data_IF_908651978814
#
_entry.id   IF_908651978814
#
_cell.length_a   1.000
_cell.length_b   1.000
_cell.length_c   1.000
_cell.angle_alpha   90.00
_cell.angle_beta   90.00
_cell.angle_gamma   90.00
#
_symmetry.space_group_name_H-M   'P 1'
#
loop_
_entity.id
_entity.type
_entity.pdbx_description
1 polymer ?
#
# COMPACT_ATOMS: atom_id res chain seq x y z
N UNK A 1 13.06 78.74 -54.76
CA UNK A 1 12.80 77.47 -53.14
C UNK A 1 12.90 76.45 -53.60
N UNK A 2 13.82 75.39 -53.38
CA UNK A 2 14.51 74.48 -52.94
C UNK A 2 13.70 73.04 -53.46
N UNK A 3 14.15 72.41 -53.70
CA UNK A 3 14.46 70.64 -53.51
C UNK A 3 13.41 69.73 -53.20
N UNK A 4 13.19 68.89 -54.13
CA UNK A 4 14.05 67.65 -53.76
C UNK A 4 13.28 66.42 -54.36
N UNK A 5 14.08 65.71 -55.45
CA UNK A 5 13.99 64.32 -55.91
C UNK A 5 13.53 62.95 -55.30
N UNK A 6 13.34 61.79 -55.07
CA UNK A 6 13.96 60.33 -55.33
C UNK A 6 12.84 59.37 -55.39
N UNK A 7 13.65 57.89 -55.99
CA UNK A 7 13.31 56.87 -56.95
C UNK A 7 12.79 55.83 -56.31
N UNK A 8 12.21 54.95 -56.88
CA UNK A 8 11.67 53.61 -55.79
C UNK A 8 12.44 52.63 -55.77
N UNK A 9 12.78 51.45 -54.61
CA UNK A 9 12.88 50.50 -54.33
C UNK A 9 11.97 48.93 -54.17
N UNK A 10 12.26 48.14 -54.95
CA UNK A 10 11.83 46.65 -55.40
C UNK A 10 11.95 46.05 -53.68
N UNK A 11 10.91 45.06 -53.47
CA UNK A 11 10.86 44.55 -52.52
C UNK A 11 11.26 43.15 -52.88
N UNK A 12 12.42 42.45 -52.80
CA UNK A 12 12.35 40.79 -52.25
C UNK A 12 11.05 40.52 -50.84
N UNK A 13 10.46 40.38 -51.39
CA UNK A 13 9.75 39.53 -50.10
C UNK A 13 10.43 38.06 -50.05
N UNK A 14 11.32 38.19 -49.27
CA UNK A 14 12.06 36.52 -48.12
C UNK A 14 10.63 35.95 -47.50
N UNK A 15 10.86 34.70 -48.00
CA UNK A 15 9.32 33.61 -46.99
C UNK A 15 10.05 33.41 -45.88
N UNK A 16 9.23 34.32 -44.53
CA UNK A 16 8.65 33.45 -43.52
C UNK A 16 10.16 32.91 -42.64
N UNK A 17 10.17 33.52 -41.64
CA UNK A 17 10.70 32.57 -40.22
C UNK A 17 10.67 33.76 -39.07
N UNK A 18 9.35 33.19 -38.24
CA UNK A 18 9.40 33.79 -37.04
C UNK A 18 7.98 32.83 -36.52
N UNK A 19 8.44 31.96 -35.85
CA UNK A 19 7.46 31.14 -34.69
C UNK A 19 6.63 32.34 -34.01
N UNK A 20 5.17 32.49 -34.10
CA UNK A 20 4.12 33.15 -33.44
C UNK A 20 2.81 32.85 -32.99
N UNK A 21 2.78 33.31 -32.03
CA UNK A 21 1.18 32.32 -31.05
C UNK A 21 0.13 33.71 -31.46
N UNK A 22 -0.90 32.68 -32.03
CA UNK A 22 -2.22 33.53 -32.89
C UNK A 22 -2.98 32.65 -31.51
N UNK A 23 -3.86 33.51 -30.95
CA UNK A 23 -5.24 32.92 -30.00
C UNK A 23 -6.42 33.67 -31.22
N UNK A 24 -7.19 32.57 -31.57
CA UNK A 24 -7.81 33.06 -32.76
C UNK A 24 -7.15 33.68 -34.36
N UNK A 25 -6.02 33.53 -34.23
CA UNK A 25 -6.20 34.75 -35.66
C UNK A 25 -5.17 34.04 -36.69
N UNK A 26 -5.28 33.90 -37.96
CA UNK A 26 -4.22 32.94 -38.97
C UNK A 26 -2.67 34.28 -39.27
N UNK A 27 -3.02 35.82 -38.56
CA UNK A 27 -1.64 36.12 -38.66
C UNK A 27 -1.09 36.61 -37.08
N UNK A 28 -0.42 35.67 -36.72
CA UNK A 28 0.45 35.78 -34.86
C UNK A 28 1.14 37.08 -35.15
N UNK A 29 1.24 37.79 -34.77
CA UNK A 29 2.99 38.66 -34.47
C UNK A 29 3.71 38.79 -33.62
N UNK A 30 3.19 37.77 -32.42
CA UNK A 30 4.54 37.76 -31.24
C UNK A 30 4.29 36.34 -31.19
N UNK A 31 5.22 35.89 -30.35
CA UNK A 31 5.87 34.56 -29.34
C UNK A 31 4.83 34.55 -28.05
N UNK A 32 4.39 33.44 -27.81
CA UNK A 32 4.03 33.40 -26.72
C UNK A 32 5.18 33.27 -25.35
N UNK A 33 5.58 34.03 -24.66
CA UNK A 33 6.41 33.58 -23.44
C UNK A 33 5.79 34.01 -22.13
N UNK A 34 5.53 32.85 -21.26
CA UNK A 34 5.32 32.92 -19.69
C UNK A 34 6.24 32.91 -18.76
N UNK A 35 6.98 34.35 -18.16
CA UNK A 35 7.26 34.10 -17.30
C UNK A 35 6.37 34.05 -16.19
N UNK A 36 5.48 33.42 -15.76
CA UNK A 36 5.01 33.46 -14.41
C UNK A 36 3.79 31.91 -14.52
N UNK A 37 2.51 31.84 -13.62
CA UNK A 37 2.39 31.08 -13.21
C UNK A 37 0.91 30.83 -14.73
N UNK A 38 0.88 29.85 -15.27
CA UNK A 38 0.14 29.36 -16.05
C UNK A 38 -1.61 28.19 -15.38
N UNK A 39 -2.62 29.67 -15.53
CA UNK A 39 -3.80 28.90 -14.88
C UNK A 39 -4.81 28.22 -16.06
N UNK A 40 -4.83 27.07 -15.93
CA UNK A 40 -6.15 26.18 -16.75
C UNK A 40 -7.58 25.95 -16.03
N UNK A 41 -8.15 26.75 -16.51
CA UNK A 41 -9.78 27.11 -15.60
C UNK A 41 -10.53 25.38 -15.65
N UNK A 42 -10.37 25.10 -17.01
CA UNK A 42 -11.37 23.96 -17.82
C UNK A 42 -11.10 22.80 -18.39
N UNK A 43 -10.15 22.15 -17.91
CA UNK A 43 -9.63 20.86 -17.67
C UNK A 43 -11.07 19.67 -17.77
N UNK A 44 -11.94 19.69 -18.11
CA UNK A 44 -13.20 18.52 -18.63
C UNK A 44 -13.67 18.36 -16.21
N UNK A 45 -14.52 19.20 -16.31
CA UNK A 45 -14.86 19.21 -14.36
C UNK A 45 -16.01 17.69 -14.78
N UNK A 46 -15.29 16.91 -14.37
CA UNK A 46 -16.90 15.70 -13.28
C UNK A 46 -17.40 16.50 -12.71
N UNK A 47 -18.56 16.51 -12.99
CA UNK A 47 -19.93 16.86 -11.78
C UNK A 47 -19.48 17.06 -9.88
N UNK A 48 -18.89 16.31 -9.95
CA UNK A 48 -18.83 16.28 -8.22
C UNK A 48 -17.70 16.95 -7.59
N UNK A 49 -17.41 18.36 -8.50
CA UNK A 49 -16.40 19.17 -7.63
C UNK A 49 -15.48 18.45 -6.74
N UNK A 50 -14.44 18.04 -7.49
CA UNK A 50 -13.26 17.58 -6.17
C UNK A 50 -12.64 18.26 -6.48
N UNK A 51 -12.02 19.35 -5.89
CA UNK A 51 -10.88 19.78 -5.45
C UNK A 51 -9.59 19.20 -5.30
N UNK A 52 -9.25 18.13 -5.89
CA UNK A 52 -8.22 17.39 -6.05
C UNK A 52 -6.96 17.76 -6.85
N UNK A 53 -5.90 17.28 -7.24
CA UNK A 53 -4.68 17.69 -8.13
C UNK A 53 -4.38 16.67 -9.34
N UNK A 54 -4.55 17.40 -10.15
CA UNK A 54 -4.79 16.53 -11.85
C UNK A 54 -2.89 16.50 -12.29
N UNK A 55 -3.32 15.01 -12.83
CA UNK A 55 -1.53 15.63 -13.62
C UNK A 55 -2.10 15.49 -14.81
N UNK A 56 -1.34 16.50 -15.51
CA UNK A 56 -1.21 17.02 -16.76
C UNK A 56 -0.16 16.26 -18.04
N UNK A 57 -1.18 16.20 -18.65
CA UNK A 57 -0.92 14.72 -20.09
C UNK A 57 -0.27 15.65 -21.55
N UNK A 58 0.11 15.15 -22.24
CA UNK A 58 0.23 15.32 -23.62
C UNK A 58 0.01 14.18 -24.76
N UNK A 59 -1.08 14.32 -25.50
CA UNK A 59 -1.15 13.39 -26.35
C UNK A 59 -0.22 14.00 -27.92
N UNK A 60 -0.18 13.01 -28.91
CA UNK A 60 1.47 12.74 -29.69
C UNK A 60 0.48 13.98 -30.49
N UNK A 61 -0.74 14.98 -30.54
CA UNK A 61 -1.22 15.83 -31.37
C UNK A 61 -0.60 17.26 -30.82
N UNK A 62 -0.40 16.90 -29.66
CA UNK A 62 -0.27 18.57 -28.54
C UNK A 62 -0.97 18.70 -27.78
N UNK A 63 -2.53 18.26 -27.81
CA UNK A 63 -3.90 18.42 -26.66
C UNK A 63 -3.39 18.26 -25.62
N UNK A 64 -2.68 19.22 -24.42
CA UNK A 64 -3.11 19.25 -23.09
C UNK A 64 -4.43 18.55 -22.25
N UNK A 65 -4.01 17.51 -21.79
CA UNK A 65 -5.34 16.78 -20.73
C UNK A 65 -5.20 16.41 -19.57
N UNK A 66 -6.07 16.95 -18.63
CA UNK A 66 -5.92 15.98 -17.26
C UNK A 66 -6.47 15.02 -16.61
N UNK A 67 -5.46 14.24 -16.23
CA UNK A 67 -5.76 12.79 -15.72
C UNK A 67 -6.27 13.14 -14.22
N UNK A 68 -6.77 11.94 -13.61
CA UNK A 68 -7.25 12.23 -12.12
C UNK A 68 -5.49 11.03 -11.97
N UNK A 69 -5.77 11.46 -10.49
CA UNK A 69 -4.91 10.70 -9.53
C UNK A 69 -4.73 9.89 -8.75
N UNK A 70 -4.18 8.37 -9.37
CA UNK A 70 -4.51 7.26 -8.33
C UNK A 70 -4.34 7.63 -6.84
N UNK A 71 -4.73 7.16 -5.50
CA UNK A 71 -4.45 6.97 -4.42
C UNK A 71 -3.11 7.08 -3.78
N UNK A 72 -2.68 6.17 -4.49
CA UNK A 72 -1.25 6.08 -4.52
C UNK A 72 -0.30 7.20 -4.71
N UNK A 73 -0.82 8.13 -5.00
CA UNK A 73 0.13 9.38 -5.89
C UNK A 73 -0.31 10.56 -4.86
N UNK A 74 0.54 11.32 -4.28
CA UNK A 74 0.18 12.55 -3.99
C UNK A 74 0.87 14.07 -3.90
N UNK A 75 0.15 14.60 -3.76
CA UNK A 75 1.23 16.01 -4.29
C UNK A 75 0.99 17.07 -2.60
N UNK A 76 2.28 17.65 -2.28
CA UNK A 76 2.37 18.24 -1.14
C UNK A 76 1.91 19.27 -1.59
N UNK A 77 1.69 20.47 -0.58
CA UNK A 77 1.44 22.01 -0.57
C UNK A 77 3.57 22.62 -1.16
N UNK A 78 3.51 22.29 -1.86
CA UNK A 78 4.91 22.53 -2.43
C UNK A 78 5.23 22.05 -3.88
N UNK A 79 4.41 21.00 -4.38
CA UNK A 79 4.84 20.36 -6.13
C UNK A 79 5.36 19.08 -5.77
N UNK A 80 6.24 18.50 -4.42
CA UNK A 80 6.79 17.15 -4.67
C UNK A 80 5.58 16.25 -5.06
N UNK A 81 5.73 15.61 -6.01
CA UNK A 81 5.06 14.10 -5.95
C UNK A 81 5.40 12.85 -5.11
N UNK A 82 4.71 12.40 -4.29
CA UNK A 82 4.92 11.80 -3.38
C UNK A 82 4.05 10.31 -4.00
N UNK A 83 5.22 9.60 -4.11
CA UNK A 83 4.54 8.18 -4.47
C UNK A 83 4.35 7.45 -3.19
N UNK A 84 2.82 7.02 -2.74
CA UNK A 84 3.01 6.21 -1.34
C UNK A 84 2.82 4.68 -1.70
N UNK A 85 3.64 3.70 -2.63
CA UNK A 85 3.63 2.59 -2.71
C UNK A 85 3.39 1.78 -1.11
N UNK A 86 2.18 1.48 -1.81
CA UNK A 86 1.26 0.09 -0.84
C UNK A 86 1.95 -0.31 -0.27
N UNK A 87 2.42 -0.63 1.32
CA UNK A 87 3.60 -0.76 2.12
C UNK A 87 4.15 -2.35 1.05
N UNK A 88 5.45 -2.49 1.00
CA UNK A 88 6.62 -3.15 0.27
C UNK A 88 5.91 -4.70 1.74
N UNK A 89 5.98 -5.48 1.26
CA UNK A 89 5.42 -6.91 2.16
C UNK A 89 6.26 -7.30 2.85
N UNK A 90 6.79 -6.24 3.53
CA UNK A 90 7.46 -6.83 4.86
C UNK A 90 6.71 -7.03 5.91
N UNK A 91 6.78 -8.89 5.60
CA UNK A 91 6.85 -9.36 7.01
C UNK A 91 7.06 -8.68 8.32
N UNK A 92 5.73 -8.03 9.05
CA UNK A 92 6.04 -7.28 10.24
C UNK A 92 6.64 -8.71 11.44
N UNK A 93 7.95 -8.23 11.83
CA UNK A 93 8.12 -9.79 12.99
C UNK A 93 7.89 -8.89 14.49
N UNK A 94 7.77 -9.53 15.16
CA UNK A 94 7.84 -9.47 16.67
C UNK A 94 8.36 -10.14 17.38
N UNK A 95 9.15 -10.14 18.04
CA UNK A 95 9.90 -11.40 19.19
C UNK A 95 9.10 -11.02 20.26
N UNK A 96 8.45 -12.14 20.78
CA UNK A 96 7.38 -12.27 22.21
C UNK A 96 8.13 -12.86 23.01
N UNK A 97 8.74 -12.93 24.17
CA UNK A 97 9.53 -13.76 25.25
C UNK A 97 8.45 -13.93 26.52
N UNK A 98 8.30 -15.47 26.55
CA UNK A 98 7.03 -15.71 26.64
C UNK A 98 7.00 -17.14 28.45
N UNK A 99 5.99 -17.08 29.00
CA UNK A 99 6.07 -17.71 29.90
C UNK A 99 5.47 -19.33 29.60
N UNK A 100 5.86 -20.21 28.77
CA UNK A 100 5.67 -22.00 28.93
C UNK A 100 4.58 -22.09 29.33
N UNK A 101 3.47 -22.51 29.14
CA UNK A 101 2.57 -22.76 29.79
C UNK A 101 0.99 -23.15 29.30
N UNK A 102 -0.36 -23.30 29.78
CA UNK A 102 -1.16 -23.57 28.84
C UNK A 102 -1.79 -22.18 28.26
N UNK A 103 -2.10 -21.98 27.54
CA UNK A 103 -2.66 -20.94 26.92
C UNK A 103 -3.87 -20.83 26.08
N UNK A 104 -5.11 -20.52 27.03
CA UNK A 104 -6.67 -20.69 26.54
C UNK A 104 -6.74 -20.11 25.19
N UNK A 105 -6.20 -18.82 25.30
CA UNK A 105 -7.06 -18.02 24.98
C UNK A 105 -6.01 -16.87 24.83
N UNK A 106 -4.66 -17.20 23.53
CA UNK A 106 -3.49 -16.33 23.93
C UNK A 106 -3.61 -15.43 22.94
N UNK A 107 -3.45 -14.26 23.88
CA UNK A 107 -3.62 -12.80 23.77
C UNK A 107 -2.24 -11.76 22.98
N UNK A 108 -1.81 -12.52 21.61
CA UNK A 108 -1.14 -11.65 21.16
C UNK A 108 -1.77 -10.20 20.32
N UNK A 109 -2.16 -9.75 20.77
CA UNK A 109 -2.70 -8.48 20.78
C UNK A 109 -3.04 -7.48 19.13
N UNK A 110 -3.53 -8.86 18.68
CA UNK A 110 -4.08 -8.72 17.30
C UNK A 110 -4.90 -7.81 17.07
N UNK A 111 -5.65 -7.41 17.59
CA UNK A 111 -6.63 -6.26 17.32
C UNK A 111 -6.18 -4.58 17.81
N UNK A 112 -4.67 -4.57 18.35
CA UNK A 112 -3.82 -3.63 19.11
C UNK A 112 -2.52 -3.69 18.38
N UNK A 113 -1.40 -3.53 19.06
CA UNK A 113 -0.24 -3.23 18.57
C UNK A 113 0.36 -4.09 17.96
N UNK A 114 -0.34 -5.48 17.46
CA UNK A 114 0.36 -6.59 16.54
C UNK A 114 -0.84 -6.52 15.20
N UNK A 115 -1.62 -5.15 15.54
CA UNK A 115 -2.41 -5.56 14.40
C UNK A 115 -1.99 -5.95 12.81
N UNK A 116 -0.55 -5.60 12.40
CA UNK A 116 -0.13 -6.11 11.18
C UNK A 116 0.60 -6.49 11.36
N UNK A 117 1.47 -7.45 12.66
CA UNK A 117 2.46 -8.33 12.58
C UNK A 117 1.79 -9.45 11.59
N UNK A 118 2.74 -10.34 10.51
CA UNK A 118 2.52 -11.60 10.29
C UNK A 118 3.36 -12.52 10.80
N UNK A 119 4.47 -12.10 12.02
CA UNK A 119 5.26 -13.43 11.79
C UNK A 119 5.77 -13.05 13.36
N UNK A 120 5.21 -13.69 14.45
CA UNK A 120 5.77 -14.19 16.29
C UNK A 120 7.04 -15.09 15.92
N UNK A 121 7.97 -14.44 16.28
CA UNK A 121 9.07 -15.74 16.88
C UNK A 121 8.61 -15.28 18.67
N UNK A 122 8.46 -16.53 18.59
CA UNK A 122 8.11 -16.97 20.51
C UNK A 122 9.53 -17.96 21.00
N UNK A 123 9.91 -16.98 21.99
CA UNK A 123 10.94 -17.31 22.91
C UNK A 123 10.39 -17.39 24.30
N UNK A 124 11.31 -19.08 24.56
CA UNK A 124 10.61 -19.35 26.56
C UNK A 124 11.29 -17.74 27.31
N UNK A 125 10.66 -17.43 27.92
CA UNK A 125 11.25 -16.52 28.80
C UNK A 125 11.37 -17.27 30.61
N UNK A 126 10.46 -18.49 31.17
CA UNK A 126 10.25 -19.24 31.68
C UNK A 126 9.59 -20.51 31.38
N UNK A 127 9.22 -21.54 32.40
CA UNK A 127 7.86 -22.47 32.26
C UNK A 127 8.64 -23.90 31.53
N UNK A 128 7.90 -24.76 31.14
CA UNK A 128 7.78 -26.05 30.54
C UNK A 128 8.27 -26.01 28.98
N UNK A 129 6.75 -26.41 28.71
CA UNK A 129 5.87 -26.45 27.29
C UNK A 129 4.90 -25.66 27.19
N UNK A 130 5.16 -24.97 25.81
CA UNK A 130 4.19 -23.77 25.57
C UNK A 130 2.72 -24.98 24.93
N UNK A 131 1.43 -24.83 25.74
CA UNK A 131 0.43 -25.60 25.21
C UNK A 131 -0.73 -24.74 24.87
N UNK A 132 -0.60 -24.23 23.06
CA UNK A 132 -1.56 -23.36 22.76
C UNK A 132 -3.30 -23.89 22.44
N UNK A 133 -4.29 -23.50 22.93
CA UNK A 133 -5.44 -24.14 22.95
C UNK A 133 -6.59 -23.42 21.88
N UNK A 134 -6.17 -22.05 22.11
CA UNK A 134 -6.47 -20.77 21.26
C UNK A 134 -6.10 -19.63 20.97
N UNK A 135 -6.05 -18.99 20.22
CA UNK A 135 -5.19 -17.20 20.21
C UNK A 135 -6.67 -16.20 20.05
N UNK A 136 -6.72 -15.32 20.32
CA UNK A 136 -7.53 -14.68 20.78
C UNK A 136 -7.51 -13.71 19.53
N UNK A 137 -8.42 -13.12 19.40
CA UNK A 137 -8.71 -12.11 18.36
C UNK A 137 -8.86 -13.30 16.35
N UNK A 138 -8.77 -12.11 15.62
CA UNK A 138 -8.34 -12.58 14.30
C UNK A 138 -10.11 -12.00 13.07
N UNK A 139 -9.28 -11.93 12.18
CA UNK A 139 -10.28 -11.23 10.82
C UNK A 139 -10.20 -12.20 9.98
N UNK A 140 -11.24 -12.31 9.15
CA UNK A 140 -11.53 -12.74 8.17
C UNK A 140 -10.02 -12.88 7.40
N UNK A 141 -9.30 -14.37 6.86
CA UNK A 141 -8.59 -14.25 5.60
C UNK A 141 -7.12 -13.84 6.72
N UNK A 142 -6.96 -13.09 7.67
CA UNK A 142 -5.56 -13.07 8.19
C UNK A 142 -4.71 -14.12 8.32
N UNK A 143 -3.43 -13.75 8.44
CA UNK A 143 -2.32 -14.80 8.25
C UNK A 143 -1.58 -14.65 9.62
N UNK A 144 -1.23 -15.46 10.24
CA UNK A 144 0.05 -15.44 11.06
C UNK A 144 0.96 -16.61 10.96
N UNK A 145 2.54 -16.10 10.67
CA UNK A 145 3.23 -17.15 11.38
C UNK A 145 4.05 -17.38 12.58
N UNK A 146 3.85 -18.48 12.90
CA UNK A 146 4.25 -18.40 14.81
C UNK A 146 5.73 -19.38 14.72
N UNK A 147 7.27 -18.86 15.16
CA UNK A 147 8.14 -19.55 14.88
C UNK A 147 8.48 -20.12 16.61
N UNK A 148 9.02 -21.41 16.70
CA UNK A 148 9.60 -21.45 17.73
C UNK A 148 11.23 -21.20 18.02
N UNK A 149 11.26 -20.20 18.75
CA UNK A 149 12.49 -19.68 18.94
C UNK A 149 13.55 -20.14 20.32
N UNK A 150 13.07 -21.46 20.47
CA UNK A 150 12.98 -22.26 21.80
C UNK A 150 13.46 -23.41 22.07
N UNK A 151 14.54 -24.00 22.92
CA UNK A 151 14.73 -25.37 22.49
C UNK A 151 13.82 -26.05 23.79
N UNK A 152 12.58 -25.72 23.48
CA UNK A 152 11.75 -26.34 24.37
C UNK A 152 10.28 -26.13 23.63
N UNK A 153 9.33 -27.53 23.98
CA UNK A 153 7.95 -27.85 23.01
C UNK A 153 7.22 -26.82 22.91
N UNK A 154 6.46 -26.67 21.65
CA UNK A 154 5.39 -25.82 21.50
C UNK A 154 3.99 -26.63 21.04
N UNK A 155 2.94 -27.26 21.55
CA UNK A 155 2.35 -27.80 21.57
C UNK A 155 0.82 -27.21 20.79
N UNK A 156 0.40 -27.62 20.09
CA UNK A 156 -0.80 -26.99 19.66
C UNK A 156 -2.18 -28.32 20.26
N UNK A 157 -3.29 -28.31 20.70
CA UNK A 157 -4.26 -28.82 21.19
C UNK A 157 -5.43 -28.09 20.67
N UNK A 158 -6.35 -29.25 19.58
CA UNK A 158 -7.30 -28.73 18.54
C UNK A 158 -8.19 -28.96 19.79
N UNK A 159 -9.11 -27.91 19.07
CA UNK A 159 -11.35 -27.67 19.79
C UNK A 159 -11.21 -28.19 21.65
N UNK A 160 -10.54 -27.23 22.30
CA UNK A 160 -10.45 -27.63 23.69
C UNK A 160 -11.51 -26.38 24.48
N UNK A 161 -12.19 -26.93 25.06
CA UNK A 161 -13.70 -26.44 25.66
C UNK A 161 -13.16 -25.05 26.45
N UNK A 162 -12.09 -25.01 26.46
CA UNK A 162 -11.68 -23.48 27.55
C UNK A 162 -10.66 -22.61 26.92
N UNK A 163 -10.55 -23.09 25.36
CA UNK A 163 -11.19 -21.90 24.65
C UNK A 163 -12.51 -21.67 23.88
N UNK A 164 -12.43 -20.28 23.84
CA UNK A 164 -13.51 -19.54 23.29
C UNK A 164 -13.51 -20.10 21.48
N UNK A 165 -14.90 -19.62 21.55
CA UNK A 165 -15.48 -20.56 20.26
C UNK A 165 -14.29 -19.93 18.88
N UNK A 166 -14.26 -18.56 18.56
CA UNK A 166 -13.32 -17.62 17.82
C UNK A 166 -12.04 -17.89 18.42
N UNK A 167 -11.50 -18.17 19.16
CA UNK A 167 -10.49 -18.79 19.51
C UNK A 167 -9.91 -19.81 19.09
N UNK A 168 -10.47 -20.97 19.02
CA UNK A 168 -10.29 -22.37 18.94
C UNK A 168 -9.46 -22.39 17.31
N UNK A 169 -8.44 -23.74 17.88
CA UNK A 169 -6.92 -24.00 17.04
C UNK A 169 -8.41 -24.89 16.24
N UNK A 170 -7.98 -25.52 14.80
CA UNK A 170 -7.97 -26.33 14.14
C UNK A 170 -6.92 -27.42 13.23
N UNK A 171 -6.56 -28.02 13.10
CA UNK A 171 -5.42 -28.39 12.42
C UNK A 171 -5.54 -29.44 11.28
N UNK A 172 -5.30 -29.04 10.29
CA UNK A 172 -4.80 -29.35 8.89
C UNK A 172 -3.48 -29.63 8.32
N UNK A 173 -2.55 -30.56 9.10
CA UNK A 173 -1.31 -30.49 9.11
C UNK A 173 -0.95 -32.16 9.85
N UNK A 174 -0.37 -32.96 9.39
CA UNK A 174 0.30 -34.12 10.04
C UNK A 174 0.57 -33.94 11.91
N UNK A 175 1.56 -32.70 11.80
CA UNK A 175 2.16 -32.51 13.00
C UNK A 175 1.41 -31.38 13.74
N UNK A 176 1.07 -31.77 14.94
CA UNK A 176 0.89 -30.95 16.57
C UNK A 176 1.60 -30.10 17.16
N UNK A 177 2.76 -30.93 17.08
CA UNK A 177 3.75 -30.23 18.07
C UNK A 177 5.02 -29.99 16.93
N UNK A 178 5.82 -28.54 17.78
CA UNK A 178 6.99 -28.14 17.27
C UNK A 178 7.93 -28.91 18.48
N UNK A 179 8.71 -29.70 18.41
CA UNK A 179 9.63 -30.12 19.33
C UNK A 179 10.71 -29.38 19.97
N UNK A 180 11.23 -28.72 19.42
CA UNK A 180 12.37 -27.54 19.28
C UNK A 180 11.85 -26.85 18.28
N UNK A 181 12.80 -26.46 17.84
CA UNK A 181 12.72 -25.23 16.69
C UNK A 181 11.38 -26.04 15.58
N UNK A 182 10.94 -24.96 15.09
CA UNK A 182 9.78 -25.13 14.47
C UNK A 182 9.43 -23.74 13.95
N UNK A 183 8.22 -23.98 12.62
CA UNK A 183 7.38 -22.72 12.43
C UNK A 183 5.67 -23.22 12.25
N UNK A 184 4.87 -22.46 12.41
CA UNK A 184 3.51 -23.02 12.30
C UNK A 184 2.72 -22.17 11.12
N UNK A 185 1.79 -22.23 10.04
CA UNK A 185 1.33 -20.99 9.65
C UNK A 185 -0.04 -21.00 9.93
N UNK A 186 -0.80 -20.23 10.39
CA UNK A 186 -1.92 -19.92 10.93
C UNK A 186 -2.87 -19.25 10.15
N UNK A 187 -4.32 -19.41 9.78
CA UNK A 187 -5.31 -18.57 9.03
C UNK A 187 -6.42 -18.57 9.82
N UNK A 188 -7.10 -17.15 9.93
CA UNK A 188 -8.44 -17.24 10.45
C UNK A 188 -9.51 -17.18 9.37
N UNK A 189 -10.79 -18.27 9.92
CA UNK A 189 -11.80 -18.27 8.74
C UNK A 189 -13.01 -18.25 9.94
N UNK A 190 -14.20 -17.68 9.37
CA UNK A 190 -15.69 -17.46 9.59
C UNK A 190 -16.21 -17.87 8.99
N UNK A 191 -15.65 -18.94 7.73
CA UNK A 191 -16.28 -20.02 7.15
C UNK A 191 -17.30 -21.15 7.79
N UNK A 192 -16.76 -21.58 8.67
CA UNK A 192 -17.24 -22.18 9.25
C UNK A 192 -17.88 -22.13 10.89
N UNK A 193 -17.48 -21.36 11.09
CA UNK A 193 -18.08 -20.99 12.07
C UNK A 193 -18.68 -19.15 12.47
N UNK A 194 -19.80 -19.14 13.04
CA UNK A 194 -20.29 -17.73 13.26
C UNK A 194 -19.08 -16.98 14.25
N UNK A 195 -18.55 -17.78 14.55
CA UNK A 195 -17.24 -16.73 15.68
C UNK A 195 -16.13 -16.67 14.86
N UNK A 196 -15.96 -17.52 14.06
CA UNK A 196 -14.43 -17.59 13.70
C UNK A 196 -13.80 -18.81 14.06
N UNK A 197 -12.31 -19.08 13.88
CA UNK A 197 -11.71 -20.09 14.62
C UNK A 197 -10.05 -19.87 13.92
N UNK A 198 -9.00 -20.49 14.02
CA UNK A 198 -7.66 -20.09 13.75
C UNK A 198 -7.54 -22.21 13.44
N UNK A 199 -6.57 -21.87 12.17
CA UNK A 199 -6.76 -23.32 11.02
C UNK A 199 -4.83 -23.49 10.72
N UNK A 200 -4.23 -24.12 11.67
CA UNK A 200 -2.90 -24.42 11.40
C UNK A 200 -3.17 -25.29 10.15
N UNK A 201 -2.11 -24.57 9.15
CA UNK A 201 -2.68 -25.43 7.46
C UNK A 201 -1.36 -25.86 7.01
N UNK A 202 -0.26 -25.41 8.03
CA UNK A 202 1.35 -25.96 7.63
C UNK A 202 2.08 -26.02 9.12
N UNK A 203 2.64 -27.06 9.32
CA UNK A 203 3.48 -27.05 10.39
C UNK A 203 5.45 -27.81 9.91
N UNK A 204 5.95 -27.10 10.45
CA UNK A 204 7.23 -27.50 10.36
C UNK A 204 8.02 -27.72 11.65
N UNK A 205 8.66 -29.13 12.16
CA UNK A 205 9.38 -29.23 13.05
C UNK A 205 10.48 -29.49 12.63
N UNK A 206 11.58 -29.22 13.22
CA UNK A 206 12.86 -29.57 13.37
C UNK A 206 13.56 -30.78 14.58
N UNK A 207 13.50 -31.70 14.53
CA UNK A 207 13.42 -32.59 15.33
C UNK A 207 14.96 -32.69 16.13
#
# INVERSE_FOLDING_TARGET
MKNLLIIPILGLCTFNLIAQVGINTTNPQRTLDVNGKIMIQDLGRSSTGETGVKMLLTESDGTVLGADLPDEFSLTDGGELKVSLGSATTEKIVLSAETFDTKNNWDLDLDGHNSDVTVFIIRKASGGELKIRGIQGGTEGRRIRLINDSDAKIKFEEDKAEATDGNKLYIYSSETEMNRYGSCLLIYSTAISTSGHWNIVQMESTD
#
